data_IF_149336524784
#
_entry.id   IF_149336524784
#
_cell.length_a   1.000
_cell.length_b   1.000
_cell.length_c   1.000
_cell.angle_alpha   90.00
_cell.angle_beta   90.00
_cell.angle_gamma   90.00
#
_symmetry.space_group_name_H-M   'P 1'
#
loop_
_entity.id
_entity.type
_entity.pdbx_description
1 polymer ?
#
# COMPACT_ATOMS: atom_id res chain seq x y z
N UNK A 1 15.61 -31.03 -42.84
CA UNK A 1 15.53 -29.98 -41.77
C UNK A 1 14.56 -29.79 -40.66
N UNK A 2 15.08 -30.47 -39.54
CA UNK A 2 14.04 -30.15 -38.26
C UNK A 2 14.29 -28.60 -37.52
N UNK A 3 13.13 -27.81 -37.70
CA UNK A 3 12.99 -26.63 -36.61
C UNK A 3 12.78 -26.48 -35.29
N UNK A 4 14.03 -26.87 -34.58
CA UNK A 4 13.76 -26.78 -33.50
C UNK A 4 13.10 -25.73 -32.31
N UNK A 5 12.29 -26.22 -31.45
CA UNK A 5 11.39 -25.21 -30.84
C UNK A 5 12.31 -24.61 -29.33
N UNK A 6 12.43 -23.26 -29.28
CA UNK A 6 13.23 -22.70 -28.12
C UNK A 6 12.10 -22.09 -27.34
N UNK A 7 11.84 -23.06 -25.94
CA UNK A 7 10.96 -22.77 -25.22
C UNK A 7 11.82 -21.62 -24.50
N UNK A 8 11.19 -20.53 -24.18
CA UNK A 8 11.80 -19.65 -23.19
C UNK A 8 10.70 -20.20 -22.16
N UNK A 9 12.15 -20.67 -21.17
CA UNK A 9 11.49 -20.54 -19.63
C UNK A 9 11.72 -19.31 -18.96
N UNK A 10 10.57 -18.37 -18.76
CA UNK A 10 10.39 -17.54 -17.88
C UNK A 10 11.14 -17.64 -16.22
N UNK A 11 11.73 -17.09 -16.14
CA UNK A 11 12.58 -17.24 -14.43
C UNK A 11 11.82 -16.25 -13.76
N UNK A 12 11.25 -16.70 -12.95
CA UNK A 12 10.38 -15.85 -11.59
C UNK A 12 12.07 -15.10 -10.93
N UNK A 13 12.08 -13.75 -11.11
CA UNK A 13 12.95 -13.40 -10.40
C UNK A 13 12.38 -12.83 -9.02
N UNK A 14 12.76 -13.40 -7.00
CA UNK A 14 12.74 -13.27 -6.36
C UNK A 14 13.07 -12.17 -6.04
N UNK A 15 12.50 -10.97 -5.95
CA UNK A 15 13.23 -9.56 -5.47
C UNK A 15 13.13 -9.92 -4.06
N UNK A 16 14.50 -10.45 -3.43
CA UNK A 16 14.72 -10.33 -2.00
C UNK A 16 15.29 -8.74 -1.61
N UNK A 17 14.43 -8.34 -0.76
CA UNK A 17 14.36 -7.21 -0.16
C UNK A 17 15.63 -6.34 -0.07
N UNK A 18 15.93 -5.45 -0.78
CA UNK A 18 17.06 -4.77 0.07
C UNK A 18 16.71 -3.54 0.62
N UNK A 19 17.30 -3.77 2.17
CA UNK A 19 17.51 -2.69 3.10
C UNK A 19 17.51 -1.06 2.65
N UNK A 20 16.67 -0.44 2.62
CA UNK A 20 17.28 0.99 2.00
C UNK A 20 17.02 1.54 3.59
N UNK A 21 18.72 1.89 3.86
CA UNK A 21 18.43 3.09 4.71
C UNK A 21 17.74 4.29 5.05
N UNK A 22 16.83 4.94 5.43
CA UNK A 22 16.07 6.09 4.80
C UNK A 22 16.73 7.18 5.71
N UNK A 23 17.40 7.96 4.80
CA UNK A 23 17.98 9.49 5.23
C UNK A 23 16.69 10.21 6.09
N UNK A 24 16.74 10.67 6.69
CA UNK A 24 15.47 11.99 7.62
C UNK A 24 15.47 13.42 7.13
N UNK A 25 14.05 13.04 6.36
CA UNK A 25 13.22 14.38 6.20
C UNK A 25 13.44 15.13 4.89
N UNK A 26 12.67 14.47 3.78
CA UNK A 26 12.03 15.54 3.11
C UNK A 26 10.51 14.79 3.52
N UNK A 27 9.75 15.34 3.08
CA UNK A 27 8.54 15.76 3.12
C UNK A 27 8.12 15.26 1.93
N UNK A 28 8.29 14.34 1.17
CA UNK A 28 7.82 13.81 -0.62
C UNK A 28 6.09 14.13 -0.51
N UNK A 29 6.17 15.05 -0.77
CA UNK A 29 4.39 15.04 -1.43
C UNK A 29 4.66 13.55 -2.16
N UNK A 30 3.41 12.57 -1.46
CA UNK A 30 2.81 11.18 -2.16
C UNK A 30 2.74 11.97 -3.81
N UNK A 31 3.48 11.25 -4.58
CA UNK A 31 2.87 11.00 -5.83
C UNK A 31 1.69 10.17 -6.13
N UNK A 32 0.89 10.37 -7.04
CA UNK A 32 -0.38 9.40 -7.17
C UNK A 32 -0.16 8.46 -7.68
N UNK A 33 -0.38 7.12 -7.05
CA UNK A 33 -0.12 5.48 -7.99
C UNK A 33 -0.79 5.68 -9.23
N UNK A 34 -0.26 5.60 -10.26
CA UNK A 34 -0.75 6.03 -11.38
C UNK A 34 -0.39 4.50 -12.58
N UNK A 35 -1.25 4.18 -12.96
CA UNK A 35 -1.44 2.94 -13.63
C UNK A 35 -1.03 3.20 -14.88
N UNK A 36 0.10 2.39 -15.59
CA UNK A 36 0.41 3.34 -16.64
C UNK A 36 -0.77 2.52 -18.12
N UNK A 37 -0.93 3.44 -18.80
CA UNK A 37 -2.15 3.73 -19.93
C UNK A 37 -3.05 2.83 -19.70
N UNK A 38 -3.65 1.79 -20.23
CA UNK A 38 -4.64 0.81 -20.08
C UNK A 38 -4.16 -0.26 -18.98
N UNK A 39 -3.49 -0.07 -18.32
CA UNK A 39 -2.76 -0.86 -16.81
C UNK A 39 -3.79 -0.41 -15.97
N UNK A 40 -4.47 -1.62 -15.40
CA UNK A 40 -4.91 -0.85 -13.70
C UNK A 40 -3.97 -1.18 -13.00
N UNK A 41 -3.96 -0.64 -11.80
CA UNK A 41 -3.15 -0.84 -10.73
C UNK A 41 -3.94 -1.93 -9.51
N UNK A 42 -3.20 -3.05 -9.06
CA UNK A 42 -3.18 -4.01 -8.80
C UNK A 42 -3.75 -3.81 -7.12
N UNK A 43 -2.50 -2.73 -6.76
CA UNK A 43 -2.01 -2.94 -5.22
C UNK A 43 -1.93 -1.55 -5.13
N UNK A 44 -1.77 -1.43 -4.07
CA UNK A 44 -1.49 0.15 -2.96
C UNK A 44 -0.20 -0.38 -2.14
N UNK A 45 0.99 -0.17 -1.99
CA UNK A 45 2.03 -0.40 -1.12
C UNK A 45 1.20 0.43 -0.02
N UNK A 46 1.68 -0.44 1.32
CA UNK A 46 1.84 0.30 2.52
C UNK A 46 3.06 -0.13 3.22
N UNK A 47 3.55 1.43 3.36
CA UNK A 47 4.62 1.47 4.27
C UNK A 47 4.61 1.13 6.16
N UNK A 48 5.63 0.22 6.52
CA UNK A 48 5.59 -0.32 7.81
C UNK A 48 7.24 0.64 8.60
N UNK A 49 6.73 1.24 9.48
CA UNK A 49 8.44 1.44 10.02
C UNK A 49 8.24 0.92 11.38
N UNK A 50 9.02 0.46 12.40
CA UNK A 50 9.33 0.54 13.75
C UNK A 50 10.51 0.99 14.36
N UNK A 51 9.81 2.20 15.08
CA UNK A 51 10.81 3.73 15.93
C UNK A 51 12.00 2.73 16.94
N UNK A 52 12.76 2.79 17.47
CA UNK A 52 13.48 2.27 18.53
C UNK A 52 14.40 3.08 18.85
N UNK A 53 15.10 2.86 20.22
CA UNK A 53 15.85 3.84 21.16
C UNK A 53 17.46 3.43 20.30
N UNK A 54 17.16 2.26 19.38
CA UNK A 54 18.95 2.34 19.05
C UNK A 54 19.43 0.93 19.22
N UNK A 55 19.11 0.38 20.36
CA UNK A 55 19.52 -0.81 21.32
C UNK A 55 18.91 -2.44 21.35
N UNK A 56 17.53 -2.33 20.63
CA UNK A 56 17.37 -3.16 20.41
C UNK A 56 16.83 -3.70 18.49
N UNK A 57 16.64 -4.79 18.24
CA UNK A 57 16.81 -5.51 16.99
C UNK A 57 15.64 -5.63 16.41
N UNK A 58 15.14 -5.57 14.85
CA UNK A 58 13.67 -5.51 14.93
C UNK A 58 12.86 -6.78 15.33
N UNK A 59 11.72 -6.33 15.57
CA UNK A 59 10.54 -7.76 16.04
C UNK A 59 10.73 -8.42 15.28
N UNK A 60 10.13 -9.35 16.07
CA UNK A 60 9.80 -10.82 15.05
C UNK A 60 8.67 -11.01 15.06
N UNK A 61 7.97 -10.39 14.02
CA UNK A 61 6.28 -9.97 14.10
C UNK A 61 5.97 -9.42 12.45
N UNK A 62 4.63 -9.47 12.24
CA UNK A 62 3.68 -8.89 11.15
C UNK A 62 2.71 -7.82 11.56
N UNK A 63 2.71 -6.77 11.12
CA UNK A 63 1.50 -5.70 11.53
C UNK A 63 0.86 -6.06 9.39
N UNK A 64 -0.20 -6.26 10.17
CA UNK A 64 -1.71 -6.27 9.42
C UNK A 64 -2.44 -4.84 9.01
N UNK A 65 -3.24 -4.70 8.74
CA UNK A 65 -3.89 -3.35 8.04
C UNK A 65 -5.53 -3.46 7.48
N UNK A 66 -6.02 -2.78 8.00
CA UNK A 66 -7.67 -3.04 7.84
C UNK A 66 -8.13 -1.62 6.65
N UNK A 67 -8.90 -2.19 6.05
CA UNK A 67 -9.97 -1.21 5.03
C UNK A 67 -11.15 -1.20 5.31
N UNK A 68 -11.54 0.26 5.64
CA UNK A 68 -13.31 0.07 5.24
C UNK A 68 -13.44 0.99 4.14
N UNK A 69 -15.23 0.86 3.90
CA UNK A 69 -15.75 1.92 3.03
C UNK A 69 -15.89 3.20 4.06
N UNK A 70 -14.98 4.27 3.15
CA UNK A 70 -15.49 5.32 3.11
C UNK A 70 -16.61 6.02 2.93
N UNK A 71 -17.42 7.46 2.82
CA UNK A 71 -18.03 7.98 2.38
C UNK A 71 -18.07 8.87 1.61
N UNK A 72 -19.69 9.20 0.84
CA UNK A 72 -19.46 9.94 -0.23
C UNK A 72 -19.15 11.76 -0.06
N UNK A 73 -18.42 12.34 -1.02
CA UNK A 73 -18.61 13.43 -0.84
C UNK A 73 -17.45 14.62 -1.75
N UNK A 74 -16.99 14.90 -1.33
CA UNK A 74 -15.74 15.66 -2.47
C UNK A 74 -14.21 15.74 -2.34
N UNK A 75 -13.34 15.47 -3.36
CA UNK A 75 -11.92 15.19 -3.34
C UNK A 75 -11.29 16.13 -4.55
N UNK A 76 -10.78 16.90 -4.47
CA UNK A 76 -10.09 17.88 -5.69
C UNK A 76 -11.12 18.04 -6.29
N UNK A 77 -12.31 18.83 -6.41
CA UNK A 77 -13.25 19.07 -7.00
C UNK A 77 -14.01 18.16 -7.70
N UNK A 78 -13.78 16.58 -7.44
CA UNK A 78 -14.51 15.28 -7.95
C UNK A 78 -15.48 14.80 -7.01
N UNK A 79 -16.60 14.82 -7.33
CA UNK A 79 -17.49 14.17 -6.52
C UNK A 79 -16.75 12.50 -5.95
N UNK A 80 -17.09 12.11 -5.03
CA UNK A 80 -17.09 11.04 -4.59
C UNK A 80 -18.04 9.72 -3.92
N UNK A 81 -17.73 9.06 -4.62
CA UNK A 81 -18.61 7.93 -4.17
C UNK A 81 -17.95 7.48 -2.87
N UNK A 82 -18.92 6.35 -2.18
CA UNK A 82 -18.64 5.97 -0.80
C UNK A 82 -17.87 4.50 -1.67
N UNK A 83 -17.28 3.42 -0.79
CA UNK A 83 -16.14 2.42 -1.31
C UNK A 83 -17.16 1.41 -1.39
N UNK A 84 -16.57 1.23 -2.57
CA UNK A 84 -17.46 -0.38 -3.11
C UNK A 84 -16.83 -1.32 -2.04
N UNK A 85 -17.24 -2.60 -1.17
CA UNK A 85 -16.75 -3.68 -0.79
C UNK A 85 -15.98 -4.32 -1.57
N UNK A 86 -14.95 -4.90 -1.32
CA UNK A 86 -13.83 -5.87 -2.66
C UNK A 86 -12.61 -5.10 -3.15
N UNK A 87 -13.27 -3.18 -3.56
CA UNK A 87 -12.75 -2.69 -4.12
C UNK A 87 -11.48 -2.45 -3.64
N UNK A 88 -11.27 -2.36 -2.36
CA UNK A 88 -9.85 -2.28 -2.03
C UNK A 88 -10.03 -3.03 -0.91
N UNK A 89 -8.73 -4.31 -0.40
CA UNK A 89 -8.76 -5.37 0.74
C UNK A 89 -6.88 -5.16 1.13
N UNK A 90 -7.21 -5.55 2.33
CA UNK A 90 -6.08 -5.94 3.34
C UNK A 90 -5.24 -7.02 2.31
N UNK A 91 -4.03 -7.39 1.90
CA UNK A 91 -3.41 -8.40 1.29
C UNK A 91 -2.38 -8.48 2.08
N UNK A 92 -1.20 -7.99 1.47
CA UNK A 92 0.05 -8.71 2.09
C UNK A 92 0.75 -7.82 3.74
N UNK A 93 0.98 -8.47 4.36
CA UNK A 93 1.36 -7.74 5.96
C UNK A 93 2.86 -7.34 5.65
N UNK A 94 3.14 -6.33 6.77
CA UNK A 94 4.17 -5.81 6.97
C UNK A 94 5.06 -6.73 7.79
N UNK A 95 6.35 -7.23 6.89
CA UNK A 95 7.23 -8.52 8.04
C UNK A 95 7.81 -8.06 8.00
N UNK A 96 8.51 -8.51 9.78
CA UNK A 96 9.90 -7.82 10.37
C UNK A 96 10.29 -8.95 11.10
N UNK A 97 11.90 -9.10 11.02
CA UNK A 97 12.48 -10.21 11.33
C UNK A 97 13.78 -9.86 11.70
N UNK A 98 13.84 -10.39 13.52
CA UNK A 98 15.71 -9.94 13.53
C UNK A 98 16.79 -10.17 12.56
N UNK A 99 16.97 -9.00 11.94
CA UNK A 99 18.24 -9.16 11.33
C UNK A 99 19.34 -8.29 11.38
N UNK A 100 20.70 -8.64 10.88
CA UNK A 100 21.94 -7.99 10.66
C UNK A 100 22.64 -8.00 12.57
N UNK A 101 24.09 -7.38 12.65
CA UNK A 101 24.63 -7.72 13.71
C UNK A 101 25.06 -6.53 15.01
N UNK A 102 23.98 -5.32 13.93
CA UNK A 102 23.81 -4.28 15.25
C UNK A 102 22.53 -3.43 15.14
N UNK A 103 22.01 -2.77 16.38
CA UNK A 103 20.80 -2.69 16.37
C UNK A 103 20.35 -0.96 15.75
N UNK A 104 18.96 -0.81 15.53
CA UNK A 104 18.90 0.06 14.26
C UNK A 104 17.92 1.22 14.95
N UNK A 105 18.20 2.40 15.00
CA UNK A 105 16.89 3.61 15.56
C UNK A 105 15.38 3.20 14.69
N UNK A 106 15.30 2.97 13.87
CA UNK A 106 14.54 2.53 12.50
C UNK A 106 14.53 1.30 12.18
N UNK A 107 13.17 0.89 11.92
CA UNK A 107 13.18 -0.78 10.92
C UNK A 107 12.07 -0.65 10.09
N UNK A 108 12.39 -0.94 7.95
CA UNK A 108 10.97 -0.36 7.82
C UNK A 108 11.00 -1.45 6.84
N UNK A 109 9.49 -1.79 6.60
CA UNK A 109 9.07 -3.49 5.76
C UNK A 109 7.82 -2.55 4.91
N UNK A 110 7.56 -3.56 3.82
CA UNK A 110 6.43 -2.78 3.05
C UNK A 110 4.99 -4.17 3.09
N UNK A 111 3.18 -4.00 3.36
CA UNK A 111 2.89 -4.67 2.76
C UNK A 111 2.05 -3.92 1.53
N UNK A 112 1.00 -4.29 1.55
CA UNK A 112 0.19 -3.98 0.13
C UNK A 112 -0.90 -4.24 0.54
N UNK A 113 -2.01 -3.36 0.23
CA UNK A 113 -3.60 -3.49 -0.37
C UNK A 113 -4.32 -4.06 -1.70
N UNK A 114 -4.67 -4.90 -1.84
CA UNK A 114 -5.13 -5.42 -2.80
C UNK A 114 -6.19 -4.20 -3.66
N UNK A 115 -6.48 -4.28 -5.00
CA UNK A 115 -6.83 -3.52 -5.77
C UNK A 115 -8.21 -4.47 -6.60
N UNK A 116 -9.38 -4.57 -6.64
CA UNK A 116 -10.09 -5.16 -7.24
C UNK A 116 -11.13 -4.13 -8.30
N UNK A 117 -10.44 -3.88 -9.67
CA UNK A 117 -11.22 -3.21 -10.59
C UNK A 117 -12.64 -3.90 -11.05
N UNK A 118 -12.62 -5.14 -10.69
CA UNK A 118 -14.19 -5.27 -11.45
C UNK A 118 -15.11 -5.24 -10.55
N UNK A 119 -14.98 -5.05 -9.69
CA UNK A 119 -16.61 -5.11 -8.58
C UNK A 119 -17.15 -3.73 -8.72
N UNK A 120 -16.36 -2.54 -9.44
CA UNK A 120 -16.78 -1.16 -9.62
C UNK A 120 -17.71 -1.53 -10.68
N UNK A 121 -18.94 -0.74 -10.56
CA UNK A 121 -20.21 -0.61 -11.86
C UNK A 121 -20.13 0.27 -12.91
N UNK A 122 -19.48 1.59 -12.13
CA UNK A 122 -19.62 2.55 -12.62
C UNK A 122 -17.91 3.82 -12.63
N UNK A 123 -17.59 4.78 -13.77
CA UNK A 123 -16.36 5.42 -13.57
C UNK A 123 -16.48 6.41 -12.26
N UNK A 124 -15.77 7.21 -11.79
CA UNK A 124 -15.77 7.77 -10.83
C UNK A 124 -14.65 7.83 -9.67
N UNK A 125 -14.30 8.45 -8.43
CA UNK A 125 -13.47 8.28 -7.19
C UNK A 125 -14.07 7.95 -6.33
N UNK A 126 -13.75 6.61 -6.10
CA UNK A 126 -14.03 5.62 -4.51
C UNK A 126 -13.07 6.10 -3.63
N UNK A 127 -14.35 6.07 -2.27
CA UNK A 127 -13.53 6.71 -1.21
C UNK A 127 -13.34 5.27 0.13
N UNK A 128 -11.99 5.28 0.47
CA UNK A 128 -11.51 4.09 1.35
C UNK A 128 -11.20 5.01 2.80
N UNK A 129 -11.28 3.78 4.06
CA UNK A 129 -10.52 4.36 5.16
C UNK A 129 -9.61 3.14 5.50
N UNK A 130 -8.09 3.55 5.06
CA UNK A 130 -7.16 2.50 5.97
C UNK A 130 -6.55 3.04 7.31
N UNK A 131 -6.33 1.99 8.07
CA UNK A 131 -6.04 2.30 9.19
C UNK A 131 -4.90 0.82 9.85
N UNK A 132 -4.05 1.21 10.74
CA UNK A 132 -2.84 -0.26 11.37
C UNK A 132 -4.19 -1.52 12.17
N UNK A 133 -3.78 -2.59 12.08
CA UNK A 133 -4.57 -3.38 13.02
C UNK A 133 -3.87 -3.24 14.14
N UNK A 134 -4.72 -2.82 15.65
CA UNK A 134 -3.78 -3.35 16.95
C UNK A 134 -3.59 -4.60 17.08
N UNK A 135 -2.71 -4.67 17.81
CA UNK A 135 -2.04 -6.13 17.87
C UNK A 135 -1.67 -6.14 19.37
N UNK A 136 -0.88 -7.10 19.71
CA UNK A 136 -0.39 -7.48 21.36
C UNK A 136 0.79 -7.53 21.92
N UNK A 137 2.07 -7.21 20.59
CA UNK A 137 3.32 -7.12 21.02
C UNK A 137 4.25 -6.61 21.70
N UNK A 138 4.44 -7.28 23.05
CA UNK A 138 4.79 -6.29 24.27
C UNK A 138 5.67 -4.98 24.02
N UNK A 139 5.17 -3.84 24.44
CA UNK A 139 5.92 -2.89 24.26
C UNK A 139 5.79 -2.05 23.36
N UNK A 140 4.84 -2.36 22.20
CA UNK A 140 4.62 -2.09 20.90
C UNK A 140 3.60 -0.78 21.27
N UNK A 141 3.49 0.83 20.66
CA UNK A 141 2.57 1.57 20.91
C UNK A 141 2.55 1.41 19.41
N UNK A 142 0.82 1.15 19.01
CA UNK A 142 0.57 0.79 17.37
C UNK A 142 0.05 2.12 16.90
N UNK A 143 0.37 2.23 15.82
CA UNK A 143 -0.16 3.61 15.50
C UNK A 143 -1.67 3.79 14.73
N UNK A 144 -2.35 4.37 15.72
CA UNK A 144 -3.61 4.78 15.36
C UNK A 144 -4.28 5.87 14.08
N UNK A 145 -3.29 5.97 13.24
CA UNK A 145 -3.66 7.12 12.40
C UNK A 145 -4.86 6.22 11.69
N UNK A 146 -5.38 7.40 10.90
CA UNK A 146 -6.29 6.84 9.48
C UNK A 146 -6.13 7.68 8.19
N UNK A 147 -6.06 6.96 7.65
CA UNK A 147 -6.13 7.52 6.19
C UNK A 147 -7.47 7.38 4.83
N UNK A 148 -7.28 8.72 4.77
CA UNK A 148 -8.07 8.60 3.20
C UNK A 148 -7.63 7.89 2.35
N UNK A 149 -7.92 7.08 1.54
CA UNK A 149 -7.06 6.44 0.08
C UNK A 149 -8.90 6.66 -0.71
N UNK A 150 -8.34 7.10 -1.48
CA UNK A 150 -9.06 7.60 -3.20
C UNK A 150 -9.04 6.58 -4.73
N UNK A 151 -9.92 5.89 -4.75
CA UNK A 151 -9.45 5.46 -6.20
C UNK A 151 -10.06 5.97 -6.83
N UNK A 152 -9.62 5.98 -8.30
CA UNK A 152 -9.69 6.78 -8.92
C UNK A 152 -10.41 5.35 -10.49
N UNK A 153 -11.57 5.51 -10.58
CA UNK A 153 -11.96 4.46 -12.08
C UNK A 153 -12.39 5.01 -13.17
N UNK A 154 -12.10 4.51 -13.90
CA UNK A 154 -11.64 5.10 -15.42
C UNK A 154 -12.09 3.58 -16.26
N UNK A 155 -13.52 4.41 -17.65
CA UNK A 155 -13.50 3.64 -18.41
C UNK A 155 -12.65 3.61 -19.70
N UNK A 156 -12.51 2.27 -19.80
CA UNK A 156 -11.57 1.63 -20.81
C UNK A 156 -12.36 1.06 -22.08
N UNK A 157 -11.66 0.74 -23.56
CA UNK A 157 -12.57 -0.74 -24.38
C UNK A 157 -12.81 -1.91 -23.80
N UNK A 158 -12.50 -2.16 -22.73
CA UNK A 158 -12.42 -3.61 -21.92
C UNK A 158 -13.35 -3.71 -20.81
N UNK A 159 -13.82 -2.38 -20.18
CA UNK A 159 -14.68 -2.41 -18.91
C UNK A 159 -13.97 -0.87 -18.15
N UNK A 160 -14.17 -1.58 -16.79
CA UNK A 160 -13.47 -0.05 -16.41
C UNK A 160 -12.43 -0.90 -14.86
N UNK A 161 -11.59 -0.18 -15.16
CA UNK A 161 -10.17 -0.51 -14.30
C UNK A 161 -10.08 0.94 -13.31
N UNK A 162 -9.01 0.49 -12.46
CA UNK A 162 -8.59 1.40 -11.56
C UNK A 162 -7.50 1.90 -12.20
N UNK A 163 -7.33 3.26 -11.98
CA UNK A 163 -5.83 3.85 -12.70
C UNK A 163 -5.02 4.71 -11.92
N UNK A 164 -5.42 4.98 -10.93
CA UNK A 164 -5.14 5.58 -9.79
C UNK A 164 -5.65 5.55 -8.50
N UNK A 165 -4.40 5.49 -7.48
CA UNK A 165 -4.97 5.74 -6.19
C UNK A 165 -4.27 7.03 -5.62
N UNK A 166 -4.73 7.42 -4.64
CA UNK A 166 -4.71 8.97 -3.75
C UNK A 166 -4.42 8.67 -2.05
N UNK A 167 -3.32 8.87 -1.25
CA UNK A 167 -3.88 9.08 0.06
C UNK A 167 -3.52 10.20 0.76
N UNK A 168 -4.00 10.00 1.87
CA UNK A 168 -4.35 11.22 2.29
C UNK A 168 -4.21 11.15 3.91
N UNK A 169 -3.78 12.02 4.79
CA UNK A 169 -3.90 12.30 6.02
C UNK A 169 -4.08 13.41 6.27
N UNK A 170 -4.91 13.81 7.49
CA UNK A 170 -5.16 14.82 7.82
C UNK A 170 -5.70 16.04 6.65
N UNK A 171 -6.39 15.86 5.67
CA UNK A 171 -6.44 16.96 4.49
C UNK A 171 -5.24 16.81 3.51
N UNK A 172 -3.95 16.03 4.24
CA UNK A 172 -2.91 16.68 3.03
C UNK A 172 -2.65 15.08 2.21
N UNK A 173 -2.02 15.34 1.00
CA UNK A 173 -1.73 13.99 0.62
C UNK A 173 -0.37 13.40 1.19
N UNK A 174 -0.10 12.15 1.85
CA UNK A 174 0.62 11.21 2.19
C UNK A 174 0.79 10.14 1.36
N UNK A 175 2.25 9.94 1.93
CA UNK A 175 2.55 7.87 1.09
C UNK A 175 1.66 7.33 2.66
N UNK A 176 0.93 6.00 1.84
CA UNK A 176 0.40 5.27 3.35
C UNK A 176 1.43 4.61 3.88
N UNK A 177 2.05 5.15 5.25
CA UNK A 177 3.10 4.86 5.95
C UNK A 177 2.29 4.74 7.83
N UNK A 178 2.47 3.91 7.92
CA UNK A 178 2.47 3.38 9.40
C UNK A 178 3.93 3.29 10.35
N UNK A 179 3.84 4.38 11.65
CA UNK A 179 5.03 4.09 12.17
C UNK A 179 4.50 3.78 13.88
N UNK A 180 5.21 2.92 14.62
CA UNK A 180 5.10 2.31 15.94
C UNK A 180 6.05 2.78 16.74
#
# INVERSE_FOLDING_TARGET
MKRGNISRKVAASVMTGAMMVSMAGMSVCAAPIVGDGDHAIEAVPVQKTVATDGHIYAPDTSFSFRVANGGEGTFEGNVVSAGVTGGLAADENAVFTPSGTTPLVSYTSNGSLAVDGSVFTSPGVYHYLVTEASGDYEGMDYDNSTYDVYLYVYNSNNGLYVGNAVSVKNGDKADLAFTN
#
